data_IF_453765905613
#
_entry.id   IF_453765905613
#
_cell.length_a   1.000
_cell.length_b   1.000
_cell.length_c   1.000
_cell.angle_alpha   90.00
_cell.angle_beta   90.00
_cell.angle_gamma   90.00
#
_symmetry.space_group_name_H-M   'P 1'
#
loop_
_entity.id
_entity.type
_entity.pdbx_description
1 polymer ?
#
# COMPACT_ATOMS: atom_id res chain seq x y z
N UNK A 1 -22.54 1.59 6.80
CA UNK A 1 -21.26 2.49 8.56
C UNK A 1 -20.42 2.83 8.24
N UNK A 2 -19.85 3.51 8.93
CA UNK A 2 -18.18 4.06 8.75
C UNK A 2 -17.92 4.22 10.01
N UNK A 3 -16.86 4.36 10.30
CA UNK A 3 -16.49 4.45 11.77
C UNK A 3 -14.84 5.28 11.72
N UNK A 4 -14.60 6.99 12.30
CA UNK A 4 -13.37 6.71 12.14
C UNK A 4 -12.40 7.05 13.26
N UNK A 5 -11.49 6.45 13.32
CA UNK A 5 -10.62 6.06 14.21
C UNK A 5 -8.96 7.24 13.82
N UNK A 6 -8.92 7.78 15.23
CA UNK A 6 -7.62 8.55 14.63
C UNK A 6 -6.00 7.65 15.13
N UNK A 7 -5.42 7.31 14.38
CA UNK A 7 -3.99 6.53 14.67
C UNK A 7 -2.77 6.91 13.96
N UNK A 8 -1.59 6.77 14.78
CA UNK A 8 -0.20 6.93 13.77
C UNK A 8 0.21 5.40 13.85
N UNK A 9 -0.32 4.91 12.36
CA UNK A 9 0.20 3.05 12.10
C UNK A 9 1.41 2.77 12.57
N UNK A 10 2.42 4.22 12.34
CA UNK A 10 3.95 3.82 12.69
C UNK A 10 3.78 3.44 14.31
N UNK A 11 3.03 3.53 14.81
CA UNK A 11 3.07 3.12 16.74
C UNK A 11 2.14 2.13 16.54
N UNK A 12 2.42 0.72 17.36
CA UNK A 12 1.85 -0.26 17.50
C UNK A 12 0.77 -0.15 18.11
N UNK A 13 0.93 0.38 19.63
CA UNK A 13 -0.62 0.78 20.55
C UNK A 13 -1.98 1.29 19.59
N UNK A 14 -1.06 2.01 18.36
CA UNK A 14 -2.60 2.71 17.62
C UNK A 14 -2.64 2.26 16.85
N UNK A 15 -1.77 0.86 15.96
CA UNK A 15 -2.45 0.05 15.14
C UNK A 15 -3.00 -1.00 15.57
N UNK A 16 -2.99 -1.20 16.99
CA UNK A 16 -3.78 -2.40 17.66
C UNK A 16 -5.21 -1.51 17.89
N UNK A 17 -5.02 -0.53 18.51
CA UNK A 17 -5.81 0.68 18.69
C UNK A 17 -7.72 0.10 17.77
N UNK A 18 -6.87 0.94 16.41
CA UNK A 18 -7.40 0.93 15.22
C UNK A 18 -8.05 -0.55 14.76
N UNK A 19 -7.70 -1.93 14.83
CA UNK A 19 -7.74 -2.77 14.75
C UNK A 19 -9.55 -3.35 15.86
N UNK A 20 -8.78 -3.20 16.96
CA UNK A 20 -9.82 -3.17 17.99
C UNK A 20 -11.16 -2.23 17.65
N UNK A 21 -11.27 -1.18 18.03
CA UNK A 21 -12.08 -0.39 17.22
C UNK A 21 -13.13 -0.55 16.38
N UNK A 22 -12.61 -1.61 15.54
CA UNK A 22 -12.78 -1.97 14.05
C UNK A 22 -13.61 -3.09 14.26
N UNK A 23 -13.29 -4.06 15.52
CA UNK A 23 -14.12 -5.44 15.66
C UNK A 23 -15.03 -4.94 16.73
N UNK A 24 -14.77 -4.15 17.51
CA UNK A 24 -15.75 -3.71 18.80
C UNK A 24 -17.18 -3.09 17.87
N UNK A 25 -16.71 -1.99 16.69
CA UNK A 25 -17.51 -1.59 16.34
C UNK A 25 -18.53 -2.54 15.07
N UNK A 26 -17.66 -3.26 14.57
CA UNK A 26 -18.38 -4.31 13.72
C UNK A 26 -18.67 -6.02 13.73
N UNK A 27 -18.03 -5.90 14.82
CA UNK A 27 -18.43 -7.37 15.39
C UNK A 27 -16.93 -8.71 14.58
N UNK A 28 -16.30 -7.95 13.90
CA UNK A 28 -15.02 -8.45 13.50
C UNK A 28 -14.14 -7.62 12.07
N UNK A 29 -13.33 -8.52 11.69
CA UNK A 29 -12.61 -8.03 10.42
C UNK A 29 -12.27 -8.91 9.07
N UNK A 30 -12.69 -8.68 8.08
CA UNK A 30 -12.10 -9.40 6.77
C UNK A 30 -11.40 -8.91 5.81
N UNK A 31 -11.48 -7.51 6.11
CA UNK A 31 -10.17 -6.99 4.73
C UNK A 31 -9.82 -6.09 5.85
N UNK A 32 -8.64 -5.73 5.46
CA UNK A 32 -7.52 -5.31 6.01
C UNK A 32 -6.95 -4.28 4.80
N UNK A 33 -6.86 -3.01 4.49
CA UNK A 33 -6.06 -1.70 3.47
C UNK A 33 -4.84 -1.70 3.72
N UNK A 34 -3.63 -2.06 3.58
CA UNK A 34 -2.92 -0.87 4.37
C UNK A 34 -2.44 0.04 2.85
N UNK A 35 -2.91 1.10 2.83
CA UNK A 35 -2.47 2.31 2.30
C UNK A 35 -2.14 3.26 2.91
N UNK A 36 -2.08 4.07 3.98
CA UNK A 36 -1.48 5.36 5.02
C UNK A 36 0.04 5.07 4.42
N UNK A 37 0.00 6.32 4.53
CA UNK A 37 1.05 6.90 3.70
C UNK A 37 1.64 8.10 3.06
N UNK A 38 2.70 8.81 3.53
CA UNK A 38 3.41 10.67 2.68
C UNK A 38 4.80 10.37 1.80
N UNK A 39 4.84 11.01 1.39
CA UNK A 39 6.54 11.26 0.90
C UNK A 39 7.60 12.03 1.11
N UNK A 40 8.90 12.17 1.85
CA UNK A 40 9.63 12.91 2.08
C UNK A 40 10.95 12.98 1.34
N UNK A 41 10.85 13.32 0.07
CA UNK A 41 11.31 13.56 -0.95
C UNK A 41 13.38 14.08 -0.66
N UNK A 42 14.28 13.93 -0.92
CA UNK A 42 15.40 14.28 -0.78
C UNK A 42 16.65 13.86 -1.54
N UNK A 43 17.30 13.97 -2.18
CA UNK A 43 18.35 13.09 -2.99
C UNK A 43 19.20 12.77 -1.95
N UNK A 44 19.68 10.91 -1.90
CA UNK A 44 20.24 10.69 -1.17
C UNK A 44 21.71 11.07 -0.15
N UNK A 45 22.40 11.95 -0.87
CA UNK A 45 23.42 12.46 -0.21
C UNK A 45 22.91 13.67 0.83
N UNK A 46 21.89 14.31 0.52
CA UNK A 46 21.10 14.97 1.35
C UNK A 46 20.12 14.69 2.46
N UNK A 47 19.71 13.60 2.23
CA UNK A 47 18.43 12.86 2.75
C UNK A 47 18.76 12.12 4.52
N UNK A 48 18.17 13.02 5.21
CA UNK A 48 18.39 12.89 6.68
C UNK A 48 17.89 11.79 7.37
N UNK A 49 18.22 10.91 8.73
CA UNK A 49 17.76 9.92 9.21
C UNK A 49 16.36 10.18 9.70
N UNK A 50 15.71 11.46 9.93
CA UNK A 50 14.41 11.25 10.24
C UNK A 50 13.67 11.20 8.76
N UNK A 51 13.89 11.71 7.75
CA UNK A 51 13.35 12.00 6.60
C UNK A 51 12.97 10.32 6.41
N UNK A 52 13.94 9.51 6.38
CA UNK A 52 14.04 8.51 5.84
C UNK A 52 13.11 7.57 7.00
N UNK A 53 13.34 7.39 8.01
CA UNK A 53 12.61 6.77 9.64
C UNK A 53 11.36 7.19 9.14
N UNK A 54 10.98 8.22 8.66
CA UNK A 54 9.35 8.70 8.79
C UNK A 54 8.75 8.04 7.11
N UNK A 55 9.34 7.38 6.31
CA UNK A 55 8.97 7.39 5.38
C UNK A 55 8.36 5.60 5.52
N UNK A 56 9.42 5.38 6.06
CA UNK A 56 10.08 3.33 5.95
C UNK A 56 8.93 3.41 7.44
N UNK A 57 8.65 4.04 8.54
CA UNK A 57 8.06 3.80 9.89
C UNK A 57 6.55 3.91 8.82
N UNK A 58 6.06 4.35 8.47
CA UNK A 58 4.83 4.85 8.09
C UNK A 58 3.91 3.62 6.85
N UNK A 59 4.82 3.33 5.96
CA UNK A 59 4.69 3.07 5.05
C UNK A 59 4.86 0.94 4.71
N UNK A 60 6.21 0.82 5.46
CA UNK A 60 6.98 -0.79 6.03
C UNK A 60 6.28 -1.41 7.25
N UNK A 61 6.92 -0.62 8.32
CA UNK A 61 6.52 -0.98 9.54
C UNK A 61 4.90 -0.96 9.98
N UNK A 62 4.38 0.47 9.20
CA UNK A 62 2.97 0.43 9.41
C UNK A 62 2.11 -0.65 8.96
N UNK A 63 2.02 -0.96 7.57
CA UNK A 63 1.37 -2.12 6.94
C UNK A 63 1.54 -3.48 8.21
N UNK A 64 3.10 -3.68 8.50
CA UNK A 64 3.58 -4.78 9.17
C UNK A 64 2.74 -4.61 10.66
N UNK A 65 2.48 -3.63 11.50
CA UNK A 65 2.48 -3.54 12.77
C UNK A 65 0.42 -3.70 12.31
N UNK A 66 -0.24 -2.90 11.40
CA UNK A 66 -1.67 -3.10 11.25
C UNK A 66 -2.00 -4.86 10.85
N UNK A 67 -1.38 -5.31 10.12
CA UNK A 67 -1.06 -7.04 9.97
C UNK A 67 -1.25 -7.48 10.92
N UNK A 68 -0.01 -7.43 11.65
CA UNK A 68 -0.13 -8.04 13.02
C UNK A 68 -1.26 -8.27 13.98
N UNK A 69 -1.84 -6.75 13.98
CA UNK A 69 -2.66 -6.63 14.87
C UNK A 69 -3.86 -7.32 14.33
N UNK A 70 -4.61 -7.34 12.92
CA UNK A 70 -5.26 -7.66 11.98
C UNK A 70 -5.47 -9.26 12.23
N UNK A 71 -4.27 -10.13 11.98
CA UNK A 71 -4.05 -11.70 11.55
C UNK A 71 -4.86 -12.57 12.82
N UNK A 72 -4.53 -12.48 14.08
CA UNK A 72 -5.55 -12.84 14.66
C UNK A 72 -6.82 -13.42 14.65
N UNK A 73 -7.61 -11.91 14.43
CA UNK A 73 -9.26 -12.16 14.40
C UNK A 73 -9.60 -12.68 13.25
N UNK A 74 -8.70 -12.45 11.88
CA UNK A 74 -8.93 -13.23 10.86
C UNK A 74 -8.46 -14.83 10.95
N UNK A 75 -7.52 -15.28 11.34
CA UNK A 75 -7.04 -16.50 12.06
C UNK A 75 -8.39 -17.50 12.93
N UNK A 76 -8.85 -16.81 13.72
CA UNK A 76 -9.58 -16.95 14.49
C UNK A 76 -10.86 -17.36 13.59
N UNK A 77 -11.05 -16.41 12.24
CA UNK A 77 -12.52 -17.10 11.53
C UNK A 77 -12.14 -17.52 10.32
N UNK A 78 -10.76 -18.28 10.27
CA UNK A 78 -10.30 -19.27 9.14
C UNK A 78 -10.43 -18.45 7.64
N UNK A 79 -10.50 -16.85 7.88
CA UNK A 79 -10.52 -16.09 6.46
C UNK A 79 -10.43 -14.89 6.68
N UNK A 80 -9.37 -14.37 5.63
CA UNK A 80 -9.29 -12.71 5.68
C UNK A 80 -8.73 -12.30 4.18
N UNK A 81 -8.79 -11.37 4.43
CA UNK A 81 -7.75 -10.49 2.47
C UNK A 81 -6.92 -9.32 3.14
N UNK A 82 -5.59 -9.43 2.75
CA UNK A 82 -4.84 -8.11 3.15
C UNK A 82 -4.44 -7.21 1.72
N UNK A 83 -4.60 -6.30 1.65
CA UNK A 83 -4.38 -5.40 0.65
C UNK A 83 -3.16 -4.42 1.01
N UNK A 84 -2.08 -4.88 0.45
CA UNK A 84 -0.95 -3.46 0.52
C UNK A 84 -0.87 -2.68 -0.65
N UNK A 85 -0.56 -1.43 -0.43
CA UNK A 85 -0.19 -0.62 -1.58
C UNK A 85 0.78 -0.23 -1.50
N UNK A 86 1.44 -0.87 -2.58
CA UNK A 86 2.81 -0.27 -2.85
C UNK A 86 2.81 0.93 -4.34
N UNK A 87 3.80 1.32 -5.06
CA UNK A 87 3.72 1.89 -6.05
C UNK A 87 5.06 1.48 -6.83
N UNK A 88 4.82 2.07 -8.44
CA UNK A 88 5.90 2.13 -9.45
C UNK A 88 7.67 2.42 -9.13
N UNK A 89 7.05 3.16 -8.13
CA UNK A 89 8.84 3.34 -7.35
C UNK A 89 9.40 2.17 -6.70
N UNK A 90 8.51 1.46 -6.02
CA UNK A 90 9.25 0.70 -5.25
C UNK A 90 9.56 -0.64 -6.41
N UNK A 91 9.07 -0.75 -7.37
CA UNK A 91 9.70 -1.81 -8.93
C UNK A 91 10.53 -1.01 -9.24
N UNK A 92 11.06 0.34 -9.95
CA UNK A 92 12.25 0.66 -11.12
C UNK A 92 12.99 1.75 -10.16
N UNK A 93 12.39 2.12 -8.80
CA UNK A 93 13.00 3.17 -8.07
C UNK A 93 12.53 4.68 -8.67
N UNK A 94 13.10 5.77 -7.60
CA UNK A 94 12.49 7.08 -8.35
C UNK A 94 13.57 7.66 -7.75
N UNK A 95 14.43 9.09 -8.41
CA UNK A 95 15.14 10.04 -8.21
C UNK A 95 14.37 10.82 -7.20
N UNK A 96 15.31 11.23 -6.31
CA UNK A 96 14.93 11.84 -4.94
C UNK A 96 14.02 11.38 -3.91
N UNK A 97 13.78 9.50 -3.70
CA UNK A 97 12.87 8.92 -3.57
C UNK A 97 13.20 7.56 -2.79
N UNK A 98 14.72 7.34 -2.35
CA UNK A 98 15.35 6.39 -1.62
C UNK A 98 14.64 5.82 -0.89
N UNK A 99 13.90 6.26 0.24
CA UNK A 99 13.18 6.37 1.32
C UNK A 99 11.94 5.57 0.92
N UNK A 100 11.26 6.12 0.20
CA UNK A 100 10.21 5.49 -0.40
C UNK A 100 9.76 4.49 -1.16
N UNK A 101 11.20 4.21 -2.52
CA UNK A 101 11.00 3.18 -3.12
C UNK A 101 11.56 1.72 -2.21
N UNK A 102 12.41 2.22 -0.91
CA UNK A 102 12.64 1.08 -0.26
C UNK A 102 11.71 0.89 0.37
N UNK A 103 10.90 1.80 1.14
CA UNK A 103 9.62 1.44 1.94
C UNK A 103 8.88 0.60 1.03
N UNK A 104 8.56 1.07 -0.23
CA UNK A 104 7.58 0.14 -0.78
C UNK A 104 7.77 -1.03 -1.99
N UNK A 105 9.13 -1.17 -2.20
CA UNK A 105 10.18 -2.10 -2.00
C UNK A 105 9.33 -3.07 -1.27
N UNK A 106 10.12 -2.98 0.16
CA UNK A 106 9.78 -3.90 1.19
C UNK A 106 8.58 -4.31 1.27
N UNK A 107 7.22 -3.38 1.22
CA UNK A 107 6.13 -3.98 1.38
C UNK A 107 5.68 -5.15 0.16
N UNK A 108 6.19 -5.17 -0.97
CA UNK A 108 6.12 -6.23 -2.46
C UNK A 108 6.70 -7.67 -1.32
N UNK A 109 7.87 -7.87 -0.63
CA UNK A 109 8.62 -8.51 -0.49
C UNK A 109 7.77 -9.18 0.90
N UNK A 110 7.55 -8.45 2.24
CA UNK A 110 7.11 -8.31 2.96
C UNK A 110 5.88 -9.01 2.81
N UNK A 111 5.03 -8.60 1.86
CA UNK A 111 3.96 -9.11 1.48
C UNK A 111 3.63 -11.03 1.10
N UNK A 112 4.91 -11.24 0.03
CA UNK A 112 5.03 -12.72 -0.28
C UNK A 112 4.87 -13.63 0.91
N UNK A 113 5.73 -12.42 2.45
CA UNK A 113 6.04 -13.67 3.31
C UNK A 113 4.95 -13.88 4.35
N UNK A 114 4.15 -12.77 4.17
CA UNK A 114 2.64 -12.76 5.20
C UNK A 114 1.69 -13.88 4.49
N UNK A 115 1.72 -13.98 2.84
CA UNK A 115 1.03 -14.95 1.92
C UNK A 115 1.31 -16.08 2.31
N UNK A 116 3.00 -16.72 2.53
CA UNK A 116 3.14 -17.94 2.76
C UNK A 116 2.34 -18.31 4.21
N UNK A 117 2.85 -17.25 5.17
CA UNK A 117 2.66 -17.54 6.71
C UNK A 117 1.56 -17.98 6.81
N UNK A 118 0.25 -16.96 6.16
CA UNK A 118 -1.50 -17.13 6.90
C UNK A 118 -1.82 -18.06 5.78
N UNK A 119 -1.47 -18.48 4.68
CA UNK A 119 -2.41 -19.34 3.68
C UNK A 119 -2.60 -20.73 4.24
N UNK A 120 -2.58 -21.41 5.09
CA UNK A 120 -2.91 -22.46 6.31
C UNK A 120 -4.02 -22.05 6.57
N UNK A 121 -4.45 -20.80 7.30
CA UNK A 121 -5.87 -20.12 7.76
C UNK A 121 -6.63 -19.80 6.83
N UNK A 122 -6.57 -19.98 5.53
CA UNK A 122 -7.42 -19.09 4.79
C UNK A 122 -7.10 -17.50 4.34
N UNK A 123 -6.45 -17.18 4.40
CA UNK A 123 -6.22 -15.77 4.66
C UNK A 123 -5.10 -15.78 2.98
N UNK A 124 -5.83 -14.81 2.36
CA UNK A 124 -5.11 -14.27 1.04
C UNK A 124 -4.48 -12.78 1.27
N UNK A 125 -2.97 -12.26 1.40
CA UNK A 125 -2.47 -11.22 1.32
C UNK A 125 -1.89 -11.26 -0.08
N UNK A 126 -1.85 -9.82 -0.55
CA UNK A 126 -1.62 -9.25 -2.22
C UNK A 126 -1.01 -8.21 -2.18
N UNK A 127 -0.80 -7.26 -3.14
CA UNK A 127 -0.27 -6.06 -3.39
C UNK A 127 -1.05 -5.74 -4.74
N UNK A 128 -1.20 -4.65 -4.34
CA UNK A 128 -1.71 -3.47 -5.33
C UNK A 128 -0.36 -2.52 -5.72
N UNK A 129 0.15 -2.16 -6.78
CA UNK A 129 1.04 -1.37 -7.62
C UNK A 129 0.38 -0.26 -7.87
N UNK A 130 0.17 0.80 -7.67
CA UNK A 130 -0.38 2.23 -8.19
C UNK A 130 0.85 3.05 -8.92
N UNK A 131 -0.40 3.39 -10.20
CA UNK A 131 0.84 4.22 -10.67
C UNK A 131 0.54 5.75 -10.68
N UNK A 132 0.45 6.94 -10.97
CA UNK A 132 0.32 8.42 -11.38
C UNK A 132 -1.36 8.38 -11.10
N UNK A 133 -1.40 9.50 -10.07
CA UNK A 133 -3.02 9.18 -9.67
C UNK A 133 -2.80 11.26 -9.30
N UNK A 134 -3.26 11.67 -10.12
CA UNK A 134 -3.80 13.22 -9.34
C UNK A 134 -3.92 13.25 -7.80
N UNK A 135 -3.67 13.76 -7.06
CA UNK A 135 -3.98 13.71 -5.20
C UNK A 135 -3.09 14.74 -4.79
N UNK A 136 -2.83 15.29 -3.59
CA UNK A 136 -1.83 16.04 -3.15
C UNK A 136 -0.78 15.47 -3.14
N UNK A 137 -0.78 14.37 -3.35
CA UNK A 137 1.10 13.67 -2.99
C UNK A 137 1.83 13.73 -4.51
N UNK A 138 0.71 13.63 -5.34
CA UNK A 138 1.25 13.87 -6.74
C UNK A 138 1.43 15.24 -7.45
N UNK A 139 0.83 16.03 -7.04
CA UNK A 139 0.06 17.31 -7.26
C UNK A 139 1.46 18.13 -7.88
N UNK A 140 2.48 18.29 -7.20
CA UNK A 140 3.75 18.73 -8.29
C UNK A 140 3.99 18.03 -9.81
N UNK A 141 3.62 16.87 -9.96
CA UNK A 141 4.19 15.55 -11.29
C UNK A 141 3.08 16.24 -12.16
N UNK A 142 1.68 16.56 -11.49
CA UNK A 142 0.81 16.29 -12.45
C UNK A 142 0.58 17.98 -12.70
N UNK A 143 1.03 19.26 -12.11
CA UNK A 143 0.79 20.18 -12.55
C UNK A 143 2.27 21.47 -12.68
N UNK A 144 3.40 20.68 -12.81
CA UNK A 144 4.61 21.08 -13.37
C UNK A 144 4.66 20.12 -14.95
N UNK A 145 4.47 21.25 -15.58
CA UNK A 145 4.39 20.57 -17.36
C UNK A 145 5.56 19.52 -17.62
N UNK A 146 6.78 20.36 -16.99
CA UNK A 146 8.18 19.22 -17.80
C UNK A 146 8.08 18.15 -16.92
N UNK A 147 8.05 18.04 -15.46
CA UNK A 147 7.60 16.68 -14.41
C UNK A 147 6.24 15.92 -15.54
N UNK A 148 4.90 16.82 -15.76
CA UNK A 148 4.02 15.65 -16.41
C UNK A 148 4.12 15.14 -17.52
N UNK A 149 5.25 15.48 -18.58
CA UNK A 149 5.81 15.11 -19.66
C UNK A 149 6.63 14.33 -19.66
N UNK A 150 7.69 13.93 -18.77
CA UNK A 150 8.29 13.27 -18.43
C UNK A 150 7.52 11.65 -17.56
N UNK A 151 7.27 11.79 -17.10
CA UNK A 151 6.40 10.76 -16.54
C UNK A 151 5.42 10.15 -17.52
N UNK A 152 4.15 10.96 -18.35
CA UNK A 152 3.06 10.64 -19.12
C UNK A 152 4.18 10.41 -20.63
N UNK A 153 5.65 10.27 -20.88
CA UNK A 153 6.25 9.81 -21.97
C UNK A 153 6.44 7.80 -21.14
N UNK A 154 6.73 7.61 -20.04
CA UNK A 154 6.74 6.59 -19.38
C UNK A 154 5.32 5.59 -19.42
N UNK A 155 4.48 6.43 -18.90
CA UNK A 155 3.35 5.52 -18.73
C UNK A 155 2.55 5.10 -20.51
N UNK A 156 2.42 4.01 -20.54
CA UNK A 156 2.08 3.36 -21.85
C UNK A 156 0.39 3.87 -22.51
N UNK A 157 -0.02 4.39 -21.32
CA UNK A 157 -1.22 4.79 -21.43
C UNK A 157 -1.41 6.29 -21.98
N UNK A 158 -0.51 7.03 -21.96
CA UNK A 158 -0.25 8.18 -22.51
C UNK A 158 -1.44 9.22 -20.98
N UNK A 159 -1.84 9.26 -20.18
CA UNK A 159 -2.50 9.55 -19.34
C UNK A 159 -2.04 9.53 -17.66
N UNK A 160 -2.21 9.97 -17.00
CA UNK A 160 -2.44 9.60 -15.55
C UNK A 160 -3.67 8.61 -15.38
N UNK A 161 -3.94 8.02 -14.42
CA UNK A 161 -5.23 7.23 -13.81
C UNK A 161 -5.96 7.93 -13.07
N UNK A 162 -7.20 7.73 -12.82
CA UNK A 162 -8.16 8.96 -12.16
C UNK A 162 -8.61 7.41 -10.95
N UNK A 163 -8.80 8.15 -9.55
CA UNK A 163 -9.35 7.60 -8.26
C UNK A 163 -10.06 6.81 -8.74
N UNK A 164 -11.22 6.30 -9.57
CA UNK A 164 -12.66 5.43 -10.04
C UNK A 164 -11.98 4.07 -10.32
N UNK A 165 -10.55 4.69 -11.56
CA UNK A 165 -9.90 3.61 -12.26
C UNK A 165 -8.91 2.58 -11.40
N UNK A 166 -8.76 2.71 -10.09
CA UNK A 166 -7.65 2.14 -9.17
C UNK A 166 -8.82 1.07 -8.67
N UNK A 167 -9.84 1.54 -7.88
CA UNK A 167 -11.16 1.08 -6.65
C UNK A 167 -11.36 -0.29 -7.37
N UNK A 168 -11.63 -0.65 -8.97
CA UNK A 168 -12.22 -2.03 -8.92
C UNK A 168 -11.10 -3.44 -8.75
N UNK A 169 -9.63 -2.43 -8.76
CA UNK A 169 -8.83 -3.73 -8.55
C UNK A 169 -8.49 -3.84 -6.76
N UNK A 170 -9.11 -3.11 -5.97
CA UNK A 170 -9.00 -3.46 -4.46
C UNK A 170 -10.29 -4.18 -4.29
N UNK A 171 -11.69 -3.91 -4.99
CA UNK A 171 -13.06 -4.52 -4.53
C UNK A 171 -12.59 -6.26 -5.02
N UNK A 172 -11.43 -6.26 -6.48
CA UNK A 172 -11.46 -7.60 -6.51
C UNK A 172 -10.69 -8.43 -5.87
N UNK A 173 -10.00 -7.69 -5.54
CA UNK A 173 -8.70 -8.59 -4.70
C UNK A 173 -9.58 -8.94 -2.72
N UNK A 174 -10.12 -7.72 -2.62
CA UNK A 174 -11.16 -8.12 -1.38
C UNK A 174 -12.23 -9.40 -1.58
N UNK A 175 -12.34 -9.35 -2.70
CA UNK A 175 -13.88 -10.30 -2.83
C UNK A 175 -13.36 -11.95 -2.98
N UNK A 176 -14.39 -12.93 -2.90
CA UNK A 176 -14.53 -14.16 -2.94
C UNK A 176 -13.78 -14.49 -4.54
N UNK A 177 -13.99 -14.00 -5.54
CA UNK A 177 -13.78 -14.12 -6.83
C UNK A 177 -12.05 -14.07 -6.45
N UNK A 178 -11.06 -13.58 -5.66
CA UNK A 178 -9.72 -13.51 -5.39
C UNK A 178 -9.32 -14.78 -4.37
N UNK A 179 -10.12 -15.65 -4.30
CA UNK A 179 -10.11 -16.76 -3.06
C UNK A 179 -8.90 -17.79 -3.38
N UNK A 180 -8.35 -17.68 -4.49
CA UNK A 180 -7.54 -18.35 -4.93
C UNK A 180 -6.04 -17.24 -5.62
N UNK A 181 -5.85 -16.25 -5.33
CA UNK A 181 -4.98 -14.86 -5.53
C UNK A 181 -4.27 -14.64 -4.02
N UNK A 182 -3.32 -15.12 -4.16
CA UNK A 182 -2.15 -14.60 -3.03
C UNK A 182 -0.38 -14.65 -2.97
N UNK A 183 0.39 -13.58 -2.34
CA UNK A 183 1.39 -13.14 -2.94
C UNK A 183 1.59 -12.64 -3.98
N UNK A 184 0.86 -11.95 -4.73
CA UNK A 184 0.82 -11.23 -6.33
C UNK A 184 0.80 -9.99 -5.92
N UNK A 185 1.36 -9.28 -6.91
CA UNK A 185 1.41 -7.70 -7.26
C UNK A 185 0.33 -7.95 -8.42
N UNK A 186 -0.98 -6.68 -8.28
CA UNK A 186 -1.47 -6.48 -9.43
C UNK A 186 -1.12 -4.93 -9.48
N UNK A 187 -0.72 -4.15 -10.86
CA UNK A 187 -0.27 -3.32 -11.63
C UNK A 187 -1.56 -2.67 -12.02
N UNK A 188 -1.74 -1.33 -11.28
CA UNK A 188 -2.34 -0.42 -12.09
C UNK A 188 -2.34 0.59 -12.00
N UNK A 189 -1.41 0.88 -13.37
CA UNK A 189 -0.44 1.85 -13.48
C UNK A 189 -0.42 2.45 -14.81
N UNK A 190 -1.45 2.43 -16.12
CA UNK A 190 -1.52 2.56 -17.38
C UNK A 190 0.16 1.83 -17.97
N UNK A 191 0.70 0.91 -17.43
CA UNK A 191 2.13 -0.23 -18.06
C UNK A 191 3.19 0.92 -17.44
N UNK A 192 2.99 1.98 -16.39
CA UNK A 192 4.18 2.88 -16.21
C UNK A 192 5.52 1.60 -15.87
N UNK A 193 5.02 0.49 -15.19
CA UNK A 193 6.04 -0.41 -14.30
C UNK A 193 6.24 -1.70 -14.83
N UNK A 194 5.83 -1.27 -16.13
CA UNK A 194 5.88 -2.34 -16.85
C UNK A 194 7.69 -2.96 -17.40
N UNK A 195 8.41 -3.71 -17.48
CA UNK A 195 9.74 -3.42 -17.54
C UNK A 195 9.82 -5.14 -18.35
#
# INVERSE_FOLDING_TARGET
>A
QAKVFKADVAKKADAQGLVQATVDAFGGLDILVNNAGFTRPAMMLKMTEEQWNAVVDIHLKGAFLCTQAAAPHMIAKNSGKIINVTSVAGMVGTVGQINYSAAKGGVISMTKSMARELARNNICANVICLGIVPTDMSEKITTDEKLKEIYMNRILLKRFGEPEELTPAFVFLASDEASYITGQLLAVDGGYGMI
#
